data_IF_974825630200
#
_entry.id   IF_974825630200
#
_cell.length_a   1.000
_cell.length_b   1.000
_cell.length_c   1.000
_cell.angle_alpha   90.00
_cell.angle_beta   90.00
_cell.angle_gamma   90.00
#
_symmetry.space_group_name_H-M   'P 1'
#
loop_
_entity.id
_entity.type
_entity.pdbx_description
1 polymer ?
#
# COMPACT_ATOMS: atom_id res chain seq x y z
N UNK A 1 -15.13 21.17 -19.32
CA UNK A 1 -14.68 19.74 -18.93
C UNK A 1 -14.64 19.54 -17.42
N UNK A 2 -15.67 20.40 -16.76
CA UNK A 2 -15.93 19.80 -15.15
C UNK A 2 -17.17 18.49 -15.59
N UNK A 3 -17.99 18.97 -16.60
CA UNK A 3 -19.38 18.10 -16.73
C UNK A 3 -18.96 16.49 -17.10
N UNK A 4 -18.13 16.27 -17.70
CA UNK A 4 -17.52 14.88 -18.55
C UNK A 4 -17.03 13.96 -17.14
N UNK A 5 -16.62 14.81 -15.98
CA UNK A 5 -16.27 14.01 -14.75
C UNK A 5 -16.90 13.41 -13.42
N UNK A 6 -18.02 14.01 -14.06
CA UNK A 6 -19.43 13.21 -12.82
C UNK A 6 -20.29 12.63 -13.91
N UNK A 7 -20.03 11.96 -15.61
CA UNK A 7 -20.35 11.51 -16.03
C UNK A 7 -20.15 9.66 -15.51
N UNK A 8 -21.20 9.08 -15.34
CA UNK A 8 -21.21 7.79 -14.43
C UNK A 8 -20.68 6.66 -15.19
N UNK A 9 -19.94 6.67 -16.50
CA UNK A 9 -18.81 5.89 -17.19
C UNK A 9 -17.57 6.36 -16.55
N UNK A 10 -17.09 7.49 -16.87
CA UNK A 10 -15.87 8.22 -16.45
C UNK A 10 -15.76 7.73 -14.95
N UNK A 11 -16.71 7.62 -13.93
CA UNK A 11 -16.43 7.60 -12.46
C UNK A 11 -16.20 5.57 -12.43
N UNK A 12 -16.81 5.07 -13.66
CA UNK A 12 -17.09 3.41 -13.23
C UNK A 12 -15.64 3.28 -13.91
N UNK A 13 -14.75 3.73 -15.02
CA UNK A 13 -13.61 3.75 -15.40
C UNK A 13 -12.78 4.26 -14.44
N UNK A 14 -12.40 5.60 -13.39
CA UNK A 14 -11.92 6.01 -12.46
C UNK A 14 -11.66 4.75 -11.04
N UNK A 15 -12.77 4.20 -11.35
CA UNK A 15 -12.91 3.32 -9.58
C UNK A 15 -12.28 1.95 -10.22
N UNK A 16 -12.35 1.41 -11.15
CA UNK A 16 -11.49 0.44 -11.77
C UNK A 16 -9.79 0.55 -11.68
N UNK A 17 -9.40 1.77 -12.39
CA UNK A 17 -8.41 2.22 -12.23
C UNK A 17 -7.72 2.20 -11.09
N UNK A 18 -8.10 2.96 -10.14
CA UNK A 18 -8.06 3.54 -8.60
C UNK A 18 -7.87 2.11 -7.85
N UNK A 19 -8.62 1.05 -8.16
CA UNK A 19 -8.70 -0.30 -7.72
C UNK A 19 -7.44 -1.07 -7.93
N UNK A 20 -7.16 -1.02 -9.53
CA UNK A 20 -5.76 -1.61 -10.06
C UNK A 20 -4.87 -0.95 -9.31
N UNK A 21 -4.30 -0.14 -9.17
CA UNK A 21 -3.76 0.87 -8.27
C UNK A 21 -3.88 0.24 -7.01
N UNK A 22 -4.83 0.63 -5.94
CA UNK A 22 -4.90 -0.26 -4.60
C UNK A 22 -4.29 -1.65 -4.20
N UNK A 23 -4.56 -2.38 -5.46
CA UNK A 23 -4.11 -3.73 -5.60
C UNK A 23 -2.11 -3.90 -6.10
N UNK A 24 -1.70 -2.93 -6.63
CA UNK A 24 -0.60 -2.86 -7.11
C UNK A 24 0.04 -2.41 -5.77
N UNK A 25 -0.41 -1.15 -5.14
CA UNK A 25 0.54 -0.77 -3.92
C UNK A 25 0.28 -1.86 -2.64
N UNK A 26 -0.36 -2.37 -2.64
CA UNK A 26 -0.57 -3.45 -1.35
C UNK A 26 0.35 -4.63 -1.73
N UNK A 27 0.28 -5.05 -2.81
CA UNK A 27 1.65 -6.03 -3.42
C UNK A 27 3.04 -5.34 -2.93
N UNK A 28 3.45 -4.34 -3.25
CA UNK A 28 4.45 -3.24 -3.21
C UNK A 28 4.84 -3.66 -1.94
N UNK A 29 3.29 -2.67 -0.72
CA UNK A 29 4.17 -3.23 0.82
C UNK A 29 4.28 -4.27 1.22
N UNK A 30 3.92 -5.27 0.62
CA UNK A 30 4.05 -6.57 0.80
C UNK A 30 6.03 -6.98 0.64
N UNK A 31 6.65 -6.54 -0.27
CA UNK A 31 7.91 -6.19 -0.18
C UNK A 31 8.65 -5.20 0.98
N UNK A 32 7.66 -4.01 0.76
CA UNK A 32 8.45 -3.55 1.58
C UNK A 32 8.78 -3.76 2.83
N UNK A 33 7.88 -4.31 4.13
CA UNK A 33 7.68 -5.18 4.89
C UNK A 33 8.56 -6.29 5.09
N UNK A 34 8.99 -7.23 4.00
CA UNK A 34 9.91 -8.02 3.73
C UNK A 34 11.58 -6.95 3.16
N UNK A 35 11.47 -6.21 3.08
CA UNK A 35 12.58 -5.60 2.89
C UNK A 35 13.09 -4.65 4.58
N UNK A 36 12.31 -4.37 5.68
CA UNK A 36 12.45 -3.97 6.57
C UNK A 36 12.47 -5.25 7.78
N UNK A 37 11.69 -6.31 7.39
CA UNK A 37 11.99 -7.80 8.08
C UNK A 37 13.56 -8.16 7.72
N UNK A 38 14.05 -8.48 6.93
CA UNK A 38 15.91 -8.34 5.95
C UNK A 38 16.37 -7.70 6.42
N UNK A 39 16.19 -6.13 6.83
CA UNK A 39 17.14 -5.15 7.05
C UNK A 39 17.17 -5.37 8.87
N UNK A 40 16.13 -5.39 9.28
CA UNK A 40 16.06 -6.04 11.17
C UNK A 40 16.98 -7.47 11.49
N UNK A 41 16.83 -8.24 10.82
CA UNK A 41 17.65 -9.43 10.97
C UNK A 41 19.00 -9.38 10.62
N UNK A 42 19.41 -8.09 9.11
CA UNK A 42 20.46 -8.37 9.37
C UNK A 42 21.48 -7.48 10.58
N UNK A 43 20.68 -5.95 11.13
CA UNK A 43 21.03 -5.45 12.23
C UNK A 43 21.01 -6.03 13.49
N UNK A 44 20.95 -7.02 13.92
CA UNK A 44 20.46 -7.37 14.94
C UNK A 44 21.51 -6.78 16.05
N UNK A 45 22.86 -6.93 15.45
CA UNK A 45 24.16 -6.29 16.54
C UNK A 45 23.81 -4.48 16.82
N UNK A 46 22.97 -4.17 16.09
CA UNK A 46 23.00 -2.37 16.32
C UNK A 46 21.61 -2.21 16.21
N UNK A 47 20.86 -2.24 17.89
CA UNK A 47 19.50 -1.91 18.15
C UNK A 47 19.14 -0.71 17.69
N UNK A 48 19.82 0.05 17.62
CA UNK A 48 19.02 1.22 16.87
C UNK A 48 18.54 1.06 15.29
N UNK A 49 19.32 0.04 14.23
CA UNK A 49 19.25 -0.23 13.13
C UNK A 49 18.46 -1.01 12.94
N UNK A 50 18.16 -2.00 13.85
CA UNK A 50 17.15 -2.69 13.91
C UNK A 50 16.20 -2.07 14.19
N UNK A 51 16.16 -0.96 15.55
CA UNK A 51 14.31 -0.37 15.26
C UNK A 51 14.02 -0.22 14.21
N UNK A 52 14.84 0.55 13.35
CA UNK A 52 14.64 1.42 12.27
C UNK A 52 13.76 0.06 11.03
N UNK A 53 14.25 -0.71 10.99
CA UNK A 53 13.68 -1.80 10.15
C UNK A 53 12.44 -2.51 10.97
N UNK A 54 12.86 -2.37 12.27
CA UNK A 54 11.38 -2.65 12.76
C UNK A 54 10.01 -2.02 12.52
N UNK A 55 10.57 -0.47 12.53
CA UNK A 55 9.35 1.17 11.98
C UNK A 55 9.18 0.69 10.50
N UNK A 56 9.97 0.70 9.71
CA UNK A 56 9.64 0.43 8.42
C UNK A 56 8.51 -1.11 8.16
N UNK A 57 8.71 -2.05 8.76
CA UNK A 57 7.62 -3.13 8.52
C UNK A 57 6.38 -2.46 9.42
N UNK A 58 6.60 -2.29 10.47
CA UNK A 58 5.18 -1.75 11.38
C UNK A 58 4.43 -0.15 10.21
N UNK A 59 5.20 0.43 9.48
CA UNK A 59 4.74 1.48 8.77
C UNK A 59 4.16 0.63 7.27
N UNK A 60 5.05 -0.08 6.88
CA UNK A 60 4.23 -0.70 5.40
C UNK A 60 3.20 -1.63 5.99
N UNK A 61 2.77 -2.24 7.37
CA UNK A 61 1.57 -3.31 7.68
C UNK A 61 0.11 -1.78 7.68
N UNK A 62 0.92 -0.83 8.23
CA UNK A 62 -0.67 -0.27 8.20
C UNK A 62 -1.01 0.29 6.79
N UNK A 63 -0.56 0.36 6.21
CA UNK A 63 0.05 0.87 4.66
C UNK A 63 -0.63 0.04 3.66
N UNK A 64 -0.43 -1.38 4.01
CA UNK A 64 -0.94 -2.68 3.45
C UNK A 64 -2.64 -2.95 3.71
N UNK A 65 -2.49 -2.74 5.13
CA UNK A 65 -4.30 -2.64 5.90
C UNK A 65 -5.26 -1.62 4.99
N UNK A 66 -4.56 -0.63 4.82
CA UNK A 66 -5.31 1.03 4.27
C UNK A 66 -5.25 0.61 2.90
N UNK A 67 -4.53 0.26 2.39
CA UNK A 67 -4.51 -0.19 0.63
C UNK A 67 -5.69 -1.71 0.75
N UNK A 68 -5.44 -2.59 0.94
CA UNK A 68 -6.45 -3.78 0.82
C UNK A 68 -7.72 -3.11 0.85
N UNK A 69 -8.46 -2.63 2.26
CA UNK A 69 -9.37 -1.98 2.83
C UNK A 69 -10.05 -1.18 1.68
N UNK A 70 -9.26 -0.16 1.22
CA UNK A 70 -10.11 0.65 -0.14
C UNK A 70 -9.92 -0.23 -1.14
N UNK A 71 -9.33 -0.93 -1.43
CA UNK A 71 -9.08 -1.90 -2.76
C UNK A 71 -11.03 -2.73 -2.58
N UNK A 72 -11.33 -3.31 -1.18
CA UNK A 72 -12.20 -4.37 -1.05
C UNK A 72 -13.57 -3.17 -2.08
N UNK A 73 -13.12 -1.49 -0.74
CA UNK A 73 -14.75 -0.60 -0.79
C UNK A 73 -14.73 -0.05 -2.73
N UNK A 74 -14.03 -0.23 -3.21
CA UNK A 74 -14.02 0.51 -4.60
C UNK A 74 -14.39 -0.18 -5.41
N UNK A 75 -16.07 0.45 -5.70
CA UNK A 75 -17.11 -0.34 -6.54
C UNK A 75 -16.24 -1.15 -7.92
N UNK A 76 -16.70 -1.98 -8.64
CA UNK A 76 -16.67 -2.23 -9.75
C UNK A 76 -16.98 -1.50 -11.29
#
# INVERSE_FOLDING_TARGET
MKLDALQAETLAKESRNLRRLLWINAGLDVGYILGGWCYSNREVARPFRRGLGLGIILQGALLLVFDVIHALQVPE
#
